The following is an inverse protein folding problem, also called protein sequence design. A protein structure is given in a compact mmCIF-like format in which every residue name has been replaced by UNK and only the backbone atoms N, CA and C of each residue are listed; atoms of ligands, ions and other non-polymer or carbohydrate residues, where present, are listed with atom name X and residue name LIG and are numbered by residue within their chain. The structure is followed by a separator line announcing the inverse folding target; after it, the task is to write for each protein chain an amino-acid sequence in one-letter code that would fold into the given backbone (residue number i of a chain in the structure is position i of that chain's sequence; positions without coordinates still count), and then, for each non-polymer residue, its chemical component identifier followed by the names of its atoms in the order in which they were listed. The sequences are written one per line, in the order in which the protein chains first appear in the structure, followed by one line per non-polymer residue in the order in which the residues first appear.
data_IF_882685774074
#
_entry.id   IF_882685774074
#
_cell.length_a   1.000
_cell.length_b   1.000
_cell.length_c   1.000
_cell.angle_alpha   90.00
_cell.angle_beta   90.00
_cell.angle_gamma   90.00
#
_symmetry.space_group_name_H-M   'P 1'
#
loop_
_entity.id
_entity.type
_entity.pdbx_description
1 polymer ?
#
# COMPACT_ATOMS: atom_id res chain seq x y z
N UNK A 1 7.48 21.12 -8.23
CA UNK A 1 7.69 20.74 -7.09
C UNK A 1 9.06 20.54 -6.64
N UNK A 2 9.83 20.86 -5.85
CA UNK A 2 11.08 20.84 -6.33
C UNK A 2 11.33 20.86 -4.42
N UNK A 3 10.91 21.39 -3.74
CA UNK A 3 10.80 21.11 -1.97
C UNK A 3 9.83 20.29 -1.53
N UNK A 4 10.71 19.41 -0.36
CA UNK A 4 9.34 18.40 0.47
C UNK A 4 8.42 19.20 1.13
N UNK A 5 7.57 18.67 1.25
CA UNK A 5 6.16 19.11 1.86
C UNK A 5 6.35 19.70 3.30
N UNK A 6 5.75 20.41 4.03
CA UNK A 6 6.01 20.90 5.61
C UNK A 6 5.11 19.95 6.26
N UNK A 7 5.62 19.59 7.01
CA UNK A 7 5.89 18.27 8.37
C UNK A 7 4.84 18.89 9.54
N UNK A 8 3.54 18.54 9.80
CA UNK A 8 2.81 18.57 10.96
C UNK A 8 3.53 18.86 12.01
N UNK A 9 3.38 20.42 13.24
CA UNK A 9 4.58 20.66 14.01
C UNK A 9 4.70 19.96 15.32
N UNK A 10 3.77 18.58 15.49
CA UNK A 10 4.07 17.81 16.29
C UNK A 10 4.37 16.11 15.73
N UNK A 11 4.87 16.15 14.28
CA UNK A 11 5.41 14.54 13.89
C UNK A 11 6.51 14.84 14.68
N UNK A 12 6.79 13.19 15.06
CA UNK A 12 7.98 12.85 15.59
C UNK A 12 9.35 13.20 15.29
N UNK A 13 9.82 13.60 16.01
CA UNK A 13 12.04 14.52 15.01
C UNK A 13 12.48 13.40 15.05
N UNK A 14 13.13 12.92 14.45
CA UNK A 14 14.05 11.58 13.68
C UNK A 14 14.95 11.81 12.66
N UNK A 15 15.76 11.32 12.84
CA UNK A 15 16.72 11.24 11.86
C UNK A 15 16.45 9.87 10.44
N UNK A 16 16.01 8.82 11.13
CA UNK A 16 15.73 7.35 10.37
C UNK A 16 15.04 6.84 10.90
N UNK A 17 14.05 6.23 10.50
CA UNK A 17 13.76 4.92 10.79
C UNK A 17 13.84 4.09 12.32
N UNK A 18 14.85 4.21 13.15
CA UNK A 18 15.01 4.00 14.55
C UNK A 18 14.39 5.19 15.06
N UNK A 19 13.77 6.14 14.82
CA UNK A 19 13.23 7.05 15.83
C UNK A 19 11.66 7.11 15.60
N UNK A 20 11.01 6.29 14.40
CA UNK A 20 9.40 5.94 14.43
C UNK A 20 8.87 5.62 15.56
N UNK A 21 8.09 5.90 15.46
CA UNK A 21 6.80 5.65 17.18
C UNK A 21 5.97 4.61 16.90
N UNK A 22 6.04 3.57 17.91
CA UNK A 22 4.90 2.78 18.04
C UNK A 22 3.49 3.54 18.83
N UNK A 23 2.64 4.01 18.16
CA UNK A 23 1.33 3.79 18.63
C UNK A 23 0.14 3.55 19.02
N UNK A 24 0.47 2.19 18.40
CA UNK A 24 -0.87 0.92 18.60
C UNK A 24 -0.38 -0.23 18.36
N UNK A 25 -0.54 -1.35 19.21
CA UNK A 25 -0.81 -2.85 18.68
C UNK A 25 -1.59 -3.53 19.20
N UNK A 26 -2.27 -4.48 18.05
CA UNK A 26 -3.81 -5.12 18.17
C UNK A 26 -2.89 -6.33 17.36
N UNK A 27 -4.07 -7.55 18.30
CA UNK A 27 -3.95 -8.93 17.84
C UNK A 27 -2.82 -9.81 18.39
N UNK A 28 -3.18 -10.89 18.30
CA UNK A 28 -2.38 -11.90 19.24
C UNK A 28 -1.01 -12.38 18.24
N UNK A 29 0.04 -12.39 18.48
CA UNK A 29 0.75 -13.41 17.72
C UNK A 29 0.88 -14.84 18.11
N UNK A 30 0.88 -15.22 16.84
CA UNK A 30 0.92 -16.72 17.05
C UNK A 30 1.79 -17.63 17.84
N UNK A 31 1.71 -18.70 18.36
CA UNK A 31 2.79 -19.74 19.17
C UNK A 31 2.54 -20.76 18.77
N UNK A 32 3.68 -20.87 17.99
CA UNK A 32 3.83 -22.26 17.47
C UNK A 32 4.89 -23.40 17.96
N UNK A 33 4.23 -24.64 18.51
CA UNK A 33 4.86 -25.79 18.89
C UNK A 33 5.72 -26.65 18.06
N UNK A 34 6.20 -25.81 17.18
CA UNK A 34 7.10 -26.33 15.88
C UNK A 34 7.54 -25.38 15.64
N UNK A 35 9.07 -25.15 14.77
CA UNK A 35 9.65 -24.16 13.77
C UNK A 35 8.88 -23.87 12.85
N UNK A 36 8.42 -22.35 13.13
CA UNK A 36 7.25 -22.18 11.87
C UNK A 36 8.76 -21.37 10.48
N UNK A 37 8.12 -22.29 9.09
CA UNK A 37 8.43 -22.01 8.11
C UNK A 37 8.28 -20.53 7.59
N UNK A 38 9.47 -20.22 6.55
CA UNK A 38 9.21 -19.42 5.90
C UNK A 38 8.20 -19.08 4.69
N UNK A 39 7.58 -17.76 4.28
CA UNK A 39 6.82 -18.22 3.32
C UNK A 39 6.90 -18.63 1.82
N UNK A 40 8.32 -18.63 1.63
CA UNK A 40 8.71 -18.76 0.01
C UNK A 40 9.14 -20.33 0.51
N UNK A 41 9.27 -21.28 1.59
CA UNK A 41 9.55 -22.56 1.89
C UNK A 41 7.92 -23.20 2.06
N UNK A 42 6.70 -22.44 2.20
CA UNK A 42 5.64 -22.81 2.45
C UNK A 42 5.40 -22.80 1.09
N UNK A 43 5.32 -21.66 0.59
CA UNK A 43 4.91 -21.48 -1.22
C UNK A 43 5.30 -22.50 -2.07
N UNK A 44 6.67 -22.85 -1.89
CA UNK A 44 7.02 -24.00 -3.06
C UNK A 44 6.20 -25.29 -2.18
N UNK A 45 6.03 -25.66 -1.00
CA UNK A 45 5.76 -26.41 -1.15
C UNK A 45 4.44 -27.55 -1.08
N UNK A 46 3.92 -26.07 -1.36
CA UNK A 46 2.14 -26.06 -1.74
C UNK A 46 1.78 -25.53 -3.26
N UNK A 47 2.75 -25.23 -4.02
CA UNK A 47 3.15 -25.22 -5.41
C UNK A 47 2.26 -23.82 -5.67
N UNK A 48 2.16 -23.29 -4.81
CA UNK A 48 1.71 -21.23 -4.56
C UNK A 48 2.40 -20.76 -5.22
N UNK A 49 3.56 -20.25 -5.25
CA UNK A 49 4.61 -19.34 -5.39
C UNK A 49 5.90 -20.38 -5.94
N UNK A 50 5.94 -19.77 -7.35
CA UNK A 50 7.09 -19.78 -8.20
C UNK A 50 8.44 -19.11 -8.53
N UNK A 51 9.27 -19.04 -8.09
CA UNK A 51 10.23 -17.84 -8.04
C UNK A 51 11.41 -18.65 -9.40
N UNK A 52 11.65 -19.91 -9.20
CA UNK A 52 12.25 -20.67 -10.23
C UNK A 52 12.05 -20.08 -11.84
N UNK A 53 10.34 -20.48 -12.02
CA UNK A 53 10.24 -19.86 -13.79
C UNK A 53 10.13 -18.63 -14.17
N UNK A 54 9.69 -17.95 -12.94
CA UNK A 54 10.10 -16.16 -12.84
C UNK A 54 11.22 -15.65 -13.32
N UNK A 55 12.27 -16.27 -12.52
CA UNK A 55 13.59 -15.99 -12.64
C UNK A 55 13.87 -16.51 -14.21
N UNK A 56 13.52 -17.26 -14.63
CA UNK A 56 13.76 -17.87 -16.06
C UNK A 56 13.08 -17.00 -17.28
N UNK A 57 11.95 -16.30 -16.54
CA UNK A 57 11.36 -15.83 -17.86
C UNK A 57 11.31 -14.11 -17.65
N UNK A 58 12.00 -14.00 -16.24
CA UNK A 58 11.92 -12.32 -16.01
C UNK A 58 12.84 -11.39 -15.18
N UNK A 59 13.79 -12.66 -14.80
CA UNK A 59 14.85 -12.32 -13.50
C UNK A 59 14.50 -12.49 -12.49
N UNK A 60 15.90 -12.18 -11.87
CA UNK A 60 15.11 -12.04 -10.28
C UNK A 60 14.23 -10.84 -10.15
N UNK A 61 13.57 -11.52 -8.73
CA UNK A 61 12.54 -10.04 -8.16
C UNK A 61 11.35 -10.10 -8.80
N UNK A 62 11.17 -11.11 -9.42
CA UNK A 62 9.78 -11.55 -10.04
C UNK A 62 9.38 -13.09 -9.56
N UNK A 63 8.27 -13.55 -9.72
CA UNK A 63 7.27 -14.66 -9.02
C UNK A 63 6.16 -14.47 -9.50
N UNK A 64 5.47 -15.92 -9.85
CA UNK A 64 4.16 -16.00 -9.76
C UNK A 64 3.88 -16.90 -8.77
N UNK A 65 2.28 -16.30 -8.83
CA UNK A 65 1.17 -16.94 -7.72
C UNK A 65 0.59 -17.78 -8.88
N UNK A 66 0.31 -19.33 -8.19
CA UNK A 66 -0.30 -19.94 -8.90
C UNK A 66 -1.29 -21.02 -7.88
N UNK A 67 -2.64 -21.61 -8.43
CA UNK A 67 -3.39 -22.45 -7.46
C UNK A 67 -4.11 -21.37 -6.76
N UNK A 68 -4.00 -21.95 -5.44
CA UNK A 68 -4.47 -21.39 -4.72
C UNK A 68 -4.07 -19.55 -4.05
N UNK A 69 -2.72 -19.86 -4.38
CA UNK A 69 -1.89 -18.32 -3.89
C UNK A 69 -2.71 -17.88 -5.05
N UNK A 70 -2.69 -17.54 -6.03
CA UNK A 70 -3.27 -16.64 -6.99
C UNK A 70 -5.24 -16.37 -6.58
N UNK A 71 -5.89 -17.62 -6.26
CA UNK A 71 -7.00 -16.96 -5.59
C UNK A 71 -7.55 -16.06 -4.26
N UNK A 72 -6.53 -16.53 -3.56
CA UNK A 72 -6.15 -15.64 -2.74
C UNK A 72 -5.63 -14.26 -2.68
N UNK A 73 -5.03 -13.96 -3.67
CA UNK A 73 -4.80 -12.71 -4.18
C UNK A 73 -5.93 -11.71 -4.66
N UNK A 74 -6.42 -12.75 -5.43
CA UNK A 74 -8.32 -12.42 -6.01
C UNK A 74 -9.13 -11.96 -4.86
N UNK A 75 -8.97 -13.08 -3.81
CA UNK A 75 -10.19 -12.98 -2.52
C UNK A 75 -9.76 -11.65 -1.54
N UNK A 76 -8.04 -10.86 -1.39
CA UNK A 76 -7.59 -10.05 -0.98
C UNK A 76 -8.38 -8.72 -1.22
N UNK A 77 -8.35 -8.87 -3.15
CA UNK A 77 -8.58 -7.65 -3.78
C UNK A 77 -10.18 -7.09 -3.39
N UNK A 78 -10.81 -8.44 -3.54
CA UNK A 78 -12.39 -8.47 -3.15
C UNK A 78 -12.61 -8.08 -1.87
N UNK A 79 -11.87 -8.60 -0.99
CA UNK A 79 -11.85 -8.54 0.41
C UNK A 79 -11.82 -6.82 1.02
N UNK A 80 -11.23 -6.07 0.27
CA UNK A 80 -10.69 -4.57 0.29
C UNK A 80 -11.34 -3.93 -0.24
N UNK A 81 -11.67 -4.00 -1.87
CA UNK A 81 -13.08 -3.25 -2.68
C UNK A 81 -14.64 -3.54 -1.83
N UNK A 82 -15.26 -4.38 -0.93
CA UNK A 82 -16.07 -4.61 -0.36
C UNK A 82 -16.07 -4.21 0.89
N UNK A 83 -15.22 -4.13 1.85
CA UNK A 83 -15.34 -3.32 3.01
C UNK A 83 -15.37 -1.49 2.12
N UNK A 84 -14.52 -1.24 1.27
CA UNK A 84 -14.31 0.41 1.19
C UNK A 84 -15.48 0.94 0.43
N UNK A 85 -16.11 0.43 -0.62
CA UNK A 85 -17.33 0.34 -1.22
C UNK A 85 -18.41 0.65 -0.13
N UNK A 86 -18.61 0.24 1.01
CA UNK A 86 -19.62 0.20 1.67
C UNK A 86 -19.22 1.22 2.69
N UNK A 87 -18.39 2.13 2.94
CA UNK A 87 -17.89 3.22 3.38
C UNK A 87 -17.72 4.40 2.56
N UNK A 88 -18.03 4.09 1.56
CA UNK A 88 -18.79 5.34 0.21
C UNK A 88 -17.42 5.72 -0.86
N UNK A 89 -16.53 4.73 -0.93
CA UNK A 89 -15.51 4.50 -1.96
C UNK A 89 -16.16 4.62 -3.16
N UNK A 90 -15.38 5.01 -4.10
CA UNK A 90 -15.76 4.69 -5.45
C UNK A 90 -14.78 4.03 -6.32
N UNK A 91 -14.79 2.69 -6.67
CA UNK A 91 -14.62 1.62 -7.21
C UNK A 91 -13.40 2.31 -8.19
N UNK A 92 -12.46 1.78 -8.75
CA UNK A 92 -11.70 2.27 -10.04
C UNK A 92 -10.49 1.24 -10.15
N UNK A 93 -10.14 1.39 -11.39
CA UNK A 93 -9.39 0.52 -12.33
C UNK A 93 -8.63 1.54 -13.00
N UNK A 94 -7.25 2.27 -12.42
CA UNK A 94 -6.93 3.25 -13.32
C UNK A 94 -5.63 2.48 -14.50
N UNK A 95 -5.26 3.05 -14.99
CA UNK A 95 -4.36 2.76 -15.71
C UNK A 95 -2.67 2.36 -15.25
N UNK A 96 -1.98 1.83 -15.44
CA UNK A 96 -0.71 1.77 -15.02
C UNK A 96 0.20 1.98 -15.71
N UNK A 97 0.34 3.36 -16.19
CA UNK A 97 0.79 4.14 -17.06
C UNK A 97 0.78 5.82 -16.94
N UNK A 98 1.83 6.46 -16.89
CA UNK A 98 2.10 7.61 -16.45
C UNK A 98 2.41 8.30 -17.31
N UNK A 99 2.15 9.74 -18.30
CA UNK A 99 2.80 10.60 -18.70
C UNK A 99 3.64 11.36 -17.50
N UNK A 100 4.85 12.04 -17.70
CA UNK A 100 6.00 12.44 -17.04
C UNK A 100 5.75 13.88 -16.20
N UNK A 101 4.67 14.55 -17.06
CA UNK A 101 4.23 15.68 -16.78
C UNK A 101 3.00 15.47 -15.53
N UNK A 102 2.14 15.16 -15.84
CA UNK A 102 1.64 14.33 -14.99
C UNK A 102 2.06 13.63 -13.45
N UNK A 103 2.83 12.79 -13.95
CA UNK A 103 3.65 11.82 -12.57
C UNK A 103 4.60 13.21 -11.80
N UNK A 104 4.86 14.22 -12.43
CA UNK A 104 5.93 15.61 -11.82
C UNK A 104 5.01 16.34 -11.22
N UNK A 105 3.45 16.60 -11.17
CA UNK A 105 1.91 17.18 -11.06
C UNK A 105 1.44 16.47 -9.89
N UNK A 106 1.69 15.24 -9.48
CA UNK A 106 1.77 14.33 -8.41
C UNK A 106 3.10 14.44 -7.52
N UNK A 107 3.84 15.03 -8.16
CA UNK A 107 5.26 15.25 -6.90
C UNK A 107 5.92 13.65 -6.65
N UNK A 108 5.53 13.17 -7.59
CA UNK A 108 5.94 11.62 -7.95
C UNK A 108 7.39 11.31 -9.27
N UNK A 109 7.33 11.98 -9.25
CA UNK A 109 8.98 12.10 -10.59
C UNK A 109 9.86 13.46 -10.14
N UNK A 110 10.85 12.83 -9.40
CA UNK A 110 12.10 14.04 -8.99
C UNK A 110 13.18 13.15 -10.16
N UNK A 111 14.19 13.95 -10.37
CA UNK A 111 15.82 13.38 -10.95
C UNK A 111 16.29 12.06 -9.84
N UNK A 112 16.05 12.45 -8.75
CA UNK A 112 16.68 11.24 -7.28
C UNK A 112 15.07 10.09 -7.91
N UNK A 113 14.10 10.14 -8.30
CA UNK A 113 13.00 9.32 -8.28
C UNK A 113 13.49 8.88 -9.83
N UNK A 114 13.95 9.00 -10.52
CA UNK A 114 13.66 8.35 -12.12
C UNK A 114 14.40 6.88 -11.95
N UNK A 115 15.89 6.58 -11.50
CA UNK A 115 16.23 5.77 -11.36
C UNK A 115 15.72 4.21 -10.76
N UNK A 116 14.73 4.70 -9.90
CA UNK A 116 13.79 3.49 -9.29
C UNK A 116 12.94 3.45 -9.99
N UNK A 117 12.20 3.91 -11.32
CA UNK A 117 11.03 3.61 -12.04
C UNK A 117 11.45 3.08 -13.48
N UNK A 118 10.21 2.12 -13.54
CA UNK A 118 10.64 1.76 -15.09
C UNK A 118 9.70 2.79 -15.89
N UNK A 119 10.22 3.26 -17.49
CA UNK A 119 10.37 4.44 -18.26
C UNK A 119 10.35 3.86 -19.63
N UNK A 120 9.03 3.92 -20.24
CA UNK A 120 9.07 3.42 -21.80
C UNK A 120 9.48 4.54 -23.00
N UNK A 121 10.55 4.61 -23.30
CA UNK A 121 11.36 5.76 -24.09
C UNK A 121 10.63 6.18 -25.61
N UNK A 122 10.17 5.02 -25.73
CA UNK A 122 9.07 5.01 -27.26
C UNK A 122 8.11 5.98 -27.48
N UNK A 123 7.46 5.71 -26.05
CA UNK A 123 5.90 6.33 -25.73
C UNK A 123 5.83 7.47 -24.62
N UNK A 124 6.97 8.00 -24.03
CA UNK A 124 7.24 8.72 -23.20
C UNK A 124 6.36 8.72 -21.88
N UNK A 125 6.57 7.50 -21.63
CA UNK A 125 5.15 6.86 -20.58
C UNK A 125 6.15 6.27 -19.44
N UNK A 126 5.77 5.99 -18.28
CA UNK A 126 6.50 5.64 -16.77
C UNK A 126 5.53 4.38 -16.49
N UNK A 127 5.73 3.44 -15.66
CA UNK A 127 5.05 2.47 -15.16
C UNK A 127 5.12 2.94 -13.54
N UNK A 128 3.71 2.77 -13.30
CA UNK A 128 3.30 3.32 -12.09
C UNK A 128 4.10 2.56 -10.83
N UNK A 129 4.25 2.81 -9.67
CA UNK A 129 4.98 2.38 -8.39
C UNK A 129 3.59 2.32 -7.24
N UNK A 130 2.44 2.67 -7.60
CA UNK A 130 1.47 2.57 -6.99
C UNK A 130 -0.25 3.45 -7.38
N UNK A 131 -1.15 2.56 -7.67
CA UNK A 131 -2.35 3.31 -8.03
C UNK A 131 -2.81 4.93 -7.60
N UNK A 132 -1.96 5.08 -6.66
CA UNK A 132 -2.44 6.60 -5.95
C UNK A 132 -1.83 7.75 -7.49
N UNK A 133 -1.19 7.10 -8.19
CA UNK A 133 -0.26 7.88 -9.18
C UNK A 133 -1.33 8.68 -10.09
N UNK A 134 -2.25 7.47 -10.72
CA UNK A 134 -3.51 7.73 -11.64
C UNK A 134 -4.93 7.47 -10.87
N UNK A 135 -4.74 7.38 -9.83
CA UNK A 135 -6.15 7.61 -8.75
C UNK A 135 -6.74 9.49 -8.51
N UNK A 136 -5.01 10.14 -8.08
CA UNK A 136 -4.83 11.51 -7.87
C UNK A 136 -5.23 12.16 -8.91
N UNK A 137 -5.05 11.99 -10.37
CA UNK A 137 -5.66 12.88 -11.86
C UNK A 137 -7.02 12.96 -11.74
N UNK A 138 -7.59 11.68 -11.26
CA UNK A 138 -9.12 12.00 -11.29
C UNK A 138 -9.32 13.48 -10.53
N UNK A 139 -8.72 14.25 -9.83
CA UNK A 139 -9.09 15.43 -9.51
C UNK A 139 -8.71 16.49 -10.06
N UNK A 140 -7.70 16.45 -11.03
CA UNK A 140 -7.23 17.44 -11.72
C UNK A 140 -8.17 18.44 -12.48
N UNK A 141 -7.41 19.75 -12.24
CA UNK A 141 -8.21 21.01 -12.77
C UNK A 141 -9.67 20.94 -12.09
N UNK A 142 -10.16 20.06 -11.53
CA UNK A 142 -11.46 20.45 -10.40
C UNK A 142 -11.13 21.65 -9.47
N UNK A 143 -12.92 22.01 -9.47
CA UNK A 143 -12.81 22.63 -8.11
C UNK A 143 -14.14 22.11 -7.31
N UNK A 144 -13.76 21.33 -6.14
CA UNK A 144 -15.18 20.80 -5.70
C UNK A 144 -16.15 21.65 -5.09
N UNK A 145 -17.60 21.15 -5.17
CA UNK A 145 -18.35 22.06 -3.76
C UNK A 145 -18.00 21.39 -2.42
N UNK A 146 -18.15 21.96 -0.92
CA UNK A 146 -17.75 20.94 -0.02
C UNK A 146 -18.68 19.86 0.55
N UNK A 147 -19.98 20.09 -0.38
CA UNK A 147 -20.50 18.42 -0.11
C UNK A 147 -20.30 17.34 -0.76
N UNK A 148 -19.00 17.74 -1.81
CA UNK A 148 -18.87 16.72 -2.42
C UNK A 148 -17.40 16.25 -1.72
N UNK A 149 -17.20 16.34 -0.80
CA UNK A 149 -16.24 16.20 -0.04
C UNK A 149 -16.32 15.50 1.68
N UNK A 150 -15.52 14.80 1.94
CA UNK A 150 -14.55 13.82 1.16
C UNK A 150 -14.87 13.37 -0.24
N UNK A 151 -14.31 13.09 -1.12
CA UNK A 151 -14.34 12.32 -2.73
C UNK A 151 -13.11 11.06 -2.35
N UNK A 152 -13.67 10.03 -2.47
CA UNK A 152 -12.79 9.17 -1.90
C UNK A 152 -12.62 8.08 -3.03
N UNK A 153 -11.87 7.44 -3.27
CA UNK A 153 -11.37 6.23 -4.67
C UNK A 153 -11.07 5.36 -3.70
N UNK A 154 -11.25 3.63 -4.08
CA UNK A 154 -10.25 2.66 -3.48
C UNK A 154 -9.96 2.40 -5.24
N UNK A 155 -8.99 1.98 -5.26
CA UNK A 155 -8.05 1.33 -7.10
C UNK A 155 -7.26 0.24 -6.49
N UNK A 156 -7.34 -0.74 -7.50
CA UNK A 156 -6.34 -1.79 -7.94
C UNK A 156 -5.32 -1.72 -9.27
N UNK A 157 -4.29 -2.11 -8.68
CA UNK A 157 -3.36 -2.01 -10.04
C UNK A 157 -2.26 -2.67 -9.63
N UNK A 158 -1.45 -3.24 -10.67
CA UNK A 158 -0.34 -3.83 -10.82
C UNK A 158 0.99 -2.66 -10.75
N UNK A 159 1.31 -2.72 -9.56
CA UNK A 159 2.56 -1.45 -9.33
C UNK A 159 4.28 -2.07 -9.78
N UNK A 160 5.12 -0.84 -10.16
CA UNK A 160 6.22 -1.49 -10.80
C UNK A 160 7.05 -0.78 -10.23
N UNK A 161 8.23 -1.27 -9.59
CA UNK A 161 9.59 -0.42 -8.63
C UNK A 161 10.53 -1.35 -9.22
N UNK A 162 11.93 -0.39 -9.36
CA UNK A 162 13.18 -0.78 -9.69
C UNK A 162 14.14 -1.59 -9.00
N UNK A 163 13.67 -0.78 -7.59
CA UNK A 163 14.25 -1.04 -6.66
C UNK A 163 15.57 -1.11 -6.64
N UNK A 164 16.02 0.23 -6.80
CA UNK A 164 17.46 0.34 -7.27
C UNK A 164 18.18 0.96 -5.90
N UNK A 165 19.05 0.27 -5.61
CA UNK A 165 19.65 0.94 -4.43
C UNK A 165 19.55 -0.34 -2.87
N UNK A 166 18.57 -1.52 -3.00
CA UNK A 166 18.05 -1.97 -2.60
C UNK A 166 19.28 -3.59 -2.54
N UNK A 167 20.27 -3.42 -2.83
CA UNK A 167 21.26 -4.29 -3.06
C UNK A 167 21.02 -5.13 -1.71
N UNK A 168 21.18 -6.70 -1.81
CA UNK A 168 21.31 -7.86 -0.76
C UNK A 168 19.62 -7.61 0.28
N UNK A 169 19.29 -6.70 0.57
CA UNK A 169 18.11 -6.60 1.04
C UNK A 169 16.61 -7.11 0.26
N UNK A 170 16.10 -7.88 1.48
CA UNK A 170 14.94 -8.89 1.10
C UNK A 170 15.28 -9.32 0.00
N UNK A 171 15.89 -10.46 -0.37
CA UNK A 171 16.16 -10.91 -1.77
C UNK A 171 15.15 -12.71 -1.89
N UNK A 172 14.91 -12.91 -0.76
CA UNK A 172 14.13 -13.85 -0.59
C UNK A 172 12.58 -13.40 -0.91
N UNK A 173 11.79 -14.59 -1.46
CA UNK A 173 10.49 -14.43 -1.80
C UNK A 173 9.77 -13.40 -2.58
N UNK A 174 8.46 -12.99 -1.97
CA UNK A 174 7.68 -12.19 -2.37
C UNK A 174 7.73 -10.66 -1.89
N UNK A 175 8.41 -10.45 -1.32
CA UNK A 175 8.45 -9.41 -0.47
C UNK A 175 8.87 -8.03 -0.77
N UNK A 176 9.66 -8.43 -1.65
CA UNK A 176 10.23 -7.27 -2.60
C UNK A 176 10.89 -7.22 -3.95
N UNK A 177 9.82 -7.07 -4.73
CA UNK A 177 9.53 -7.81 -6.26
C UNK A 177 9.51 -6.26 -7.06
N UNK A 178 10.00 -6.48 -8.61
CA UNK A 178 9.64 -5.18 -9.64
C UNK A 178 8.16 -4.86 -9.62
N UNK A 179 7.29 -6.27 -9.77
CA UNK A 179 5.92 -6.25 -9.79
C UNK A 179 5.40 -6.61 -9.27
N UNK A 180 4.31 -5.58 -8.39
CA UNK A 180 3.29 -6.36 -7.47
C UNK A 180 2.12 -5.79 -7.26
N UNK A 181 1.55 -6.65 -6.68
CA UNK A 181 -0.48 -5.98 -6.67
C UNK A 181 -0.41 -5.05 -4.86
N UNK A 182 -1.50 -4.13 -5.62
CA UNK A 182 -2.38 -2.99 -4.33
C UNK A 182 -3.32 -2.97 -4.54
N UNK A 183 -3.88 -2.85 -3.46
CA UNK A 183 -5.36 -1.91 -3.46
C UNK A 183 -4.96 -0.28 -2.63
N UNK A 184 -5.22 0.59 -3.16
CA UNK A 184 -5.18 1.79 -3.11
C UNK A 184 -6.11 2.60 -2.48
N UNK A 185 -6.39 3.28 -1.65
CA UNK A 185 -7.60 4.20 -0.94
C UNK A 185 -6.59 5.86 -1.20
N UNK A 186 -7.28 6.47 -1.88
CA UNK A 186 -7.13 8.00 -2.36
C UNK A 186 -8.25 8.93 -2.13
N UNK A 187 -8.26 10.07 -1.14
CA UNK A 187 -8.87 10.70 -0.60
C UNK A 187 -8.41 12.68 -1.14
N UNK A 188 -9.56 13.16 -1.54
CA UNK A 188 -9.87 14.41 -1.85
C UNK A 188 -10.64 14.54 -0.08
N UNK A 189 -9.70 15.61 0.47
CA UNK A 189 -10.97 16.52 1.48
C UNK A 189 -10.66 18.10 1.68
N UNK A 190 -11.35 18.46 2.82
CA UNK A 190 -11.63 19.92 2.77
C UNK A 190 -10.04 20.23 3.84
N UNK A 191 -9.51 21.00 4.00
CA UNK A 191 -8.22 21.50 4.31
C UNK A 191 -8.56 21.28 6.26
N UNK A 192 -9.65 21.75 6.42
CA UNK A 192 -9.95 21.39 7.91
C UNK A 192 -10.33 20.31 8.13
N UNK A 193 -11.00 19.46 7.24
CA UNK A 193 -11.39 18.06 8.24
C UNK A 193 -10.09 16.82 7.84
N UNK A 194 -8.71 17.56 6.88
CA UNK A 194 -7.65 16.52 6.31
C UNK A 194 -7.03 15.47 7.50
N UNK A 195 -6.77 16.25 8.54
CA UNK A 195 -6.69 15.08 9.95
C UNK A 195 -7.72 14.15 9.95
N UNK A 196 -9.19 14.33 10.24
CA UNK A 196 -10.22 13.55 10.36
C UNK A 196 -10.50 13.15 9.27
N UNK A 197 -9.72 13.05 7.98
CA UNK A 197 -9.69 12.07 7.03
C UNK A 197 -9.16 10.61 7.09
N UNK A 198 -7.55 11.94 7.42
CA UNK A 198 -5.95 11.20 8.14
C UNK A 198 -6.66 9.53 8.90
N UNK A 199 -6.98 9.83 9.79
CA UNK A 199 -7.44 9.32 11.27
C UNK A 199 -8.90 8.01 10.07
N UNK A 200 -9.45 8.66 9.33
CA UNK A 200 -10.54 7.97 8.65
C UNK A 200 -10.02 6.67 8.14
N UNK A 201 -8.98 6.65 7.09
CA UNK A 201 -8.12 5.91 6.22
C UNK A 201 -7.06 5.00 6.75
N UNK A 202 -6.68 5.15 8.26
CA UNK A 202 -5.72 4.52 9.02
C UNK A 202 -6.98 3.48 9.80
N UNK A 203 -8.15 4.27 10.00
CA UNK A 203 -9.01 2.78 10.77
C UNK A 203 -9.63 2.17 9.64
N UNK A 204 -9.50 2.68 7.99
CA UNK A 204 -9.76 1.28 7.40
C UNK A 204 -8.77 0.59 7.28
N UNK A 205 -7.42 0.81 7.13
CA UNK A 205 -6.64 -0.42 7.36
C UNK A 205 -6.43 -1.27 8.51
N UNK A 206 -6.69 -0.68 9.68
CA UNK A 206 -6.89 -1.23 10.95
C UNK A 206 -8.29 -2.48 10.77
N UNK A 207 -9.46 -1.99 10.29
CA UNK A 207 -10.46 -2.76 10.26
C UNK A 207 -10.11 -3.87 9.04
N UNK A 208 -9.00 -3.51 8.34
CA UNK A 208 -9.09 -4.88 7.15
C UNK A 208 -7.73 -6.07 7.90
N UNK A 209 -7.44 -5.45 8.43
CA UNK A 209 -5.78 -5.94 9.16
C UNK A 209 -6.55 -6.86 10.04
N UNK A 210 -7.23 -6.16 11.05
CA UNK A 210 -8.04 -6.96 12.44
C UNK A 210 -9.18 -7.85 11.73
N UNK A 211 -9.33 -7.68 10.93
CA UNK A 211 -10.55 -8.55 9.75
C UNK A 211 -9.74 -10.23 9.29
N UNK A 212 -8.77 -9.75 8.88
CA UNK A 212 -7.80 -10.58 8.30
C UNK A 212 -7.24 -11.91 9.30
N UNK A 213 -7.56 -11.46 10.61
CA UNK A 213 -6.57 -11.79 11.91
C UNK A 213 -5.24 -12.19 12.06
N UNK A 214 -4.53 -10.84 11.87
CA UNK A 214 -2.87 -10.87 11.45
C UNK A 214 -2.97 -9.86 12.58
N UNK A 215 -1.80 -9.99 13.08
CA UNK A 215 -1.45 -9.10 14.25
C UNK A 215 -0.75 -7.72 13.88
N UNK A 216 -0.86 -6.79 13.97
CA UNK A 216 -0.32 -5.77 13.56
C UNK A 216 0.24 -4.57 14.57
N UNK A 217 0.92 -3.64 14.22
CA UNK A 217 0.64 -2.38 15.03
C UNK A 217 0.63 -0.93 14.11
N UNK A 218 0.32 -0.18 14.43
CA UNK A 218 0.69 1.54 14.24
C UNK A 218 2.12 2.31 14.66
N UNK A 219 2.63 2.39 13.60
CA UNK A 219 3.78 2.91 13.44
C UNK A 219 3.61 4.65 13.19
N UNK A 220 3.79 5.79 13.94
CA UNK A 220 3.59 7.11 13.31
C UNK A 220 5.06 7.35 13.17
N UNK A 221 5.56 7.49 11.96
CA UNK A 221 7.10 7.77 10.83
C UNK A 221 7.25 9.22 11.28
N UNK A 222 8.70 9.19 11.91
CA UNK A 222 9.55 10.34 11.90
C UNK A 222 9.80 11.57 10.96
N UNK A 223 9.97 12.50 11.30
CA UNK A 223 10.84 13.44 10.44
C UNK A 223 11.95 12.82 9.37
N UNK A 224 12.44 11.97 9.47
CA UNK A 224 14.30 11.66 8.69
C UNK A 224 13.32 10.56 8.03
N UNK A 225 12.30 10.15 7.95
CA UNK A 225 11.97 8.94 7.60
C UNK A 225 10.70 8.94 6.39
N UNK A 226 9.60 10.06 6.79
CA UNK A 226 8.64 10.74 6.08
C UNK A 226 8.85 10.50 4.44
N UNK A 227 8.22 10.35 3.60
CA UNK A 227 8.42 10.58 2.29
C UNK A 227 8.11 11.95 1.77
N UNK A 228 9.11 12.81 0.88
CA UNK A 228 9.15 14.17 0.41
C UNK A 228 7.85 14.82 0.20
N UNK A 229 6.69 13.95 0.02
CA UNK A 229 5.07 14.66 -0.42
C UNK A 229 4.24 14.68 0.95
N UNK A 230 4.49 14.12 1.75
CA UNK A 230 3.87 13.88 3.19
C UNK A 230 3.89 14.89 4.08
N UNK A 231 2.71 15.02 4.78
CA UNK A 231 3.23 15.77 6.08
C UNK A 231 3.15 15.22 7.22
N UNK A 232 2.47 14.21 7.18
CA UNK A 232 2.42 13.08 8.24
C UNK A 232 2.22 11.55 7.80
N UNK A 233 2.86 10.51 8.03
CA UNK A 233 2.76 9.43 7.67
C UNK A 233 2.62 8.55 8.98
N UNK A 234 1.50 7.27 8.77
CA UNK A 234 1.71 6.30 9.26
C UNK A 234 1.74 5.12 8.97
N UNK A 235 2.69 3.87 9.24
CA UNK A 235 2.56 3.02 8.88
C UNK A 235 2.06 1.65 9.57
N UNK A 236 1.20 0.85 8.86
CA UNK A 236 1.18 -0.56 9.63
C UNK A 236 1.55 -1.54 9.40
N UNK A 237 2.51 -2.04 10.22
CA UNK A 237 3.22 -3.37 10.10
C UNK A 237 2.53 -4.46 10.54
N UNK A 238 2.90 -5.69 10.35
CA UNK A 238 2.57 -7.19 10.48
C UNK A 238 3.54 -7.99 11.02
N UNK A 239 2.98 -8.88 12.05
CA UNK A 239 3.88 -9.59 12.53
C UNK A 239 4.31 -11.08 11.26
N UNK A 240 5.93 -11.05 11.07
CA UNK A 240 6.74 -11.82 10.18
C UNK A 240 6.98 -13.05 10.96
N UNK A 241 6.54 -14.17 11.45
CA UNK A 241 7.18 -15.28 12.29
C UNK A 241 8.51 -16.02 11.86
N UNK A 242 8.85 -15.54 10.98
CA UNK A 242 10.40 -16.25 10.25
C UNK A 242 11.12 -15.38 10.63
N UNK A 243 10.78 -13.93 10.76
CA UNK A 243 11.79 -12.88 10.60
C UNK A 243 11.88 -12.11 12.25
N UNK A 244 10.96 -12.39 12.96
CA UNK A 244 10.70 -12.38 14.88
C UNK A 244 10.47 -10.92 14.93
N UNK A 245 10.05 -10.69 13.99
CA UNK A 245 9.62 -8.66 13.50
C UNK A 245 8.05 -8.44 12.68
N UNK A 246 7.58 -7.03 13.28
CA UNK A 246 6.63 -6.24 12.13
C UNK A 246 7.41 -5.82 11.27
N UNK A 247 6.71 -6.14 10.18
CA UNK A 247 6.95 -5.53 8.69
C UNK A 247 5.93 -4.72 7.98
N UNK A 248 6.15 -3.95 7.33
CA UNK A 248 5.16 -2.73 6.79
C UNK A 248 4.58 -3.15 5.75
N UNK A 249 3.01 -3.04 5.64
CA UNK A 249 2.16 -4.04 4.69
C UNK A 249 1.77 -2.78 4.21
N UNK A 250 1.14 -1.39 4.99
CA UNK A 250 0.76 -0.54 4.50
C UNK A 250 1.36 0.40 5.25
N UNK A 251 1.30 1.86 4.25
CA UNK A 251 1.41 2.92 4.83
C UNK A 251 0.35 3.81 4.60
N UNK A 252 -0.29 4.77 5.59
CA UNK A 252 -1.17 5.83 5.02
C UNK A 252 -0.79 7.26 5.32
N UNK A 253 -1.00 8.19 4.44
CA UNK A 253 -0.16 9.59 4.50
C UNK A 253 -1.26 11.21 3.95
N UNK A 254 -0.98 11.75 4.74
CA UNK A 254 -2.02 13.25 4.69
C UNK A 254 -0.58 13.98 4.11
N UNK A 255 -0.60 14.55 2.64
CA UNK A 255 -0.25 14.91 1.71
C UNK A 255 -0.85 16.50 1.66
N UNK A 256 -1.19 17.13 2.82
CA UNK A 256 -1.60 18.57 2.68
C UNK A 256 -2.39 18.77 1.49
N UNK A 257 -2.02 20.18 0.32
CA UNK A 257 -2.02 20.56 -0.72
C UNK A 257 -0.80 20.22 -1.67
N UNK A 258 0.33 19.96 -1.17
CA UNK A 258 1.28 19.10 -1.90
C UNK A 258 0.56 18.93 -3.55
N UNK A 259 0.24 17.94 -3.48
CA UNK A 259 -0.19 16.97 -4.87
C UNK A 259 -1.41 17.86 -5.23
N UNK A 260 -2.18 18.38 -4.56
CA UNK A 260 -3.28 18.93 -5.17
C UNK A 260 -3.06 20.54 -5.90
N UNK A 261 -2.12 21.10 -5.67
CA UNK A 261 -1.47 22.48 -5.74
C UNK A 261 -0.62 22.05 -7.18
N UNK A 262 0.36 20.50 -7.59
CA UNK A 262 0.44 20.27 -8.48
C UNK A 262 -0.54 20.03 -9.79
N UNK A 263 -1.64 19.37 -9.02
CA UNK A 263 -2.49 18.91 -10.11
C UNK A 263 -3.91 20.08 -10.22
N UNK A 264 -3.74 21.15 -9.77
CA UNK A 264 -4.74 22.10 -9.86
C UNK A 264 -6.65 21.68 -9.25
N UNK A 265 -6.08 21.12 -8.04
CA UNK A 265 -7.25 20.72 -7.64
C UNK A 265 -7.85 21.58 -5.93
N UNK A 266 -9.40 21.92 -6.39
CA UNK A 266 -9.91 23.00 -5.35
C UNK A 266 -10.95 22.29 -4.83
N UNK A 267 -10.90 22.88 -3.03
CA UNK A 267 -12.30 23.29 -3.12
C UNK A 267 -12.89 24.54 -3.20
N UNK A 268 -14.12 25.09 -3.17
CA UNK A 268 -15.22 26.14 -3.21
C UNK A 268 -15.34 26.05 -1.21
N UNK A 269 -14.99 27.19 -0.87
CA UNK A 269 -14.68 28.11 0.25
C UNK A 269 -15.48 29.14 0.30
N UNK A 270 -16.70 29.40 0.89
CA UNK A 270 -17.83 30.84 0.29
C UNK A 270 -17.46 31.54 -0.92
N UNK A 271 -16.82 32.59 -0.94
CA UNK A 271 -16.49 33.40 -1.48
C UNK A 271 -15.03 33.21 -2.70
N UNK A 272 -14.20 31.95 -1.76
CA UNK A 272 -13.16 32.24 -2.04
C UNK A 272 -12.05 30.94 -2.66
N UNK A 273 -12.03 30.13 -3.27
CA UNK A 273 -11.05 28.93 -3.74
C UNK A 273 -9.86 28.51 -3.06
N UNK A 274 -9.56 27.25 -1.95
CA UNK A 274 -8.51 27.26 -1.91
C UNK A 274 -8.05 25.43 -2.11
N UNK A 275 -6.82 25.10 -2.29
CA UNK A 275 -6.69 23.88 -2.56
C UNK A 275 -7.16 22.79 -1.55
N UNK A 276 -7.65 21.72 -2.41
CA UNK A 276 -8.15 20.68 -1.60
C UNK A 276 -6.82 20.10 -0.99
N UNK A 277 -7.06 18.89 0.50
CA UNK A 277 -6.10 18.45 0.48
C UNK A 277 -6.60 17.31 -0.04
N UNK A 278 -4.79 16.42 -0.13
CA UNK A 278 -5.11 14.99 -0.43
C UNK A 278 -4.47 14.41 0.41
N UNK A 279 -4.98 12.70 0.60
CA UNK A 279 -4.75 11.67 1.65
C UNK A 279 -4.36 10.37 0.85
N UNK A 280 -3.67 9.64 0.91
CA UNK A 280 -3.43 8.24 0.07
C UNK A 280 -3.34 7.23 1.42
N UNK A 281 -3.70 5.94 1.47
CA UNK A 281 -3.49 4.89 2.49
C UNK A 281 -3.31 3.37 1.52
N UNK A 282 -2.46 2.72 1.55
CA UNK A 282 -2.41 1.26 1.03
C UNK A 282 -3.62 0.38 1.89
N UNK A 283 -4.79 0.52 0.80
CA UNK A 283 -5.22 -0.59 1.74
C UNK A 283 -4.82 -2.02 1.53
N UNK A 284 -4.17 -2.66 1.04
CA UNK A 284 -4.08 -4.17 1.23
C UNK A 284 -2.41 -4.03 0.10
N UNK A 285 -1.51 -4.15 0.87
CA UNK A 285 -0.48 -4.53 -0.26
C UNK A 285 0.12 -6.08 -0.50
N UNK A 286 -0.64 -6.39 -1.62
CA UNK A 286 -0.96 -7.79 -1.55
C UNK A 286 -0.04 -9.25 -1.48
N UNK A 287 1.32 -9.26 -2.20
CA UNK A 287 2.07 -9.97 -1.92
C UNK A 287 2.65 -10.06 -0.54
N UNK A 288 3.03 -8.77 0.38
CA UNK A 288 3.24 -8.57 1.64
C UNK A 288 1.69 -9.32 2.86
N UNK A 289 1.33 -8.74 2.45
CA UNK A 289 -0.39 -9.48 3.54
C UNK A 289 -0.32 -10.97 2.79
N UNK A 290 -0.18 -11.64 1.81
CA UNK A 290 0.16 -13.15 1.57
C UNK A 290 0.96 -13.89 2.27
N UNK A 291 2.10 -12.85 2.49
CA UNK A 291 3.16 -13.41 3.41
C UNK A 291 2.49 -13.68 5.08
N UNK A 292 2.14 -12.77 5.39
CA UNK A 292 1.21 -12.68 6.78
C UNK A 292 0.42 -13.92 6.72
N UNK A 293 -0.19 -14.00 6.32
CA UNK A 293 -1.43 -14.77 5.67
C UNK A 293 -0.79 -16.70 6.00
N UNK A 294 0.35 -16.32 5.14
CA UNK A 294 1.26 -18.10 5.06
C UNK A 294 1.72 -18.21 6.51
N UNK A 295 2.48 -17.23 6.69
CA UNK A 295 3.40 -17.15 7.94
C UNK A 295 2.54 -17.48 9.36
N UNK A 296 1.51 -16.57 9.63
CA UNK A 296 0.59 -16.74 10.67
C UNK A 296 -0.09 -17.43 11.14
N UNK A 297 -0.80 -18.04 9.78
CA UNK A 297 -1.90 -18.75 9.77
C UNK A 297 -1.37 -21.01 9.54
N UNK A 298 0.07 -20.61 9.36
CA UNK A 298 0.60 -22.21 8.70
C UNK A 298 0.59 -23.35 9.97
N UNK A 299 0.36 -24.58 9.73
CA UNK A 299 -0.02 -25.86 10.56
C UNK A 299 1.11 -26.38 10.45
N UNK A 300 1.07 -27.67 11.53
CA UNK A 300 2.35 -28.39 11.60
C UNK A 300 2.73 -29.13 10.47
N UNK A 301 1.60 -29.51 9.64
CA UNK A 301 2.00 -29.97 8.63
C UNK A 301 2.18 -29.63 6.97
N UNK A 302 2.10 -28.24 7.01
CA UNK A 302 2.83 -27.31 6.14
C UNK A 302 1.76 -26.70 5.33
N UNK A 303 0.39 -27.58 5.81
CA UNK A 303 -1.30 -26.22 5.42
C UNK A 303 -1.15 -25.21 5.69
N UNK A 304 -1.82 -24.48 5.56
CA UNK A 304 -2.13 -22.60 5.84
C UNK A 304 -3.66 -22.65 5.63
N UNK A 305 -3.79 -22.37 6.83
CA UNK A 305 -5.57 -21.30 7.45
C UNK A 305 -6.17 -20.62 6.60
N UNK A 306 -6.82 -20.18 5.65
CA UNK A 306 -7.80 -19.14 5.10
C UNK A 306 -8.35 -18.55 6.48
N UNK A 307 -7.89 -16.79 6.30
CA UNK A 307 -8.72 -16.00 7.28
C UNK A 307 -10.32 -16.15 6.73
N UNK A 308 -11.09 -16.28 7.94
CA UNK A 308 -12.03 -16.70 7.82
C UNK A 308 -13.31 -15.24 6.73
N UNK A 309 -12.69 -14.08 6.99
CA UNK A 309 -13.42 -13.18 6.20
C UNK A 309 -13.15 -13.51 4.29
N UNK A 310 -12.16 -14.08 4.36
CA UNK A 310 -11.57 -14.60 2.80
C UNK A 310 -11.94 -16.02 2.25
N UNK A 311 -12.36 -16.43 3.35
CA UNK A 311 -13.53 -18.37 2.65
C UNK A 311 -14.31 -18.11 1.51
N UNK A 312 -15.08 -16.93 1.97
CA UNK A 312 -16.52 -16.64 0.64
C UNK A 312 -15.79 -16.69 -0.56
N UNK A 313 -14.89 -15.93 -0.49
CA UNK A 313 -14.41 -15.41 -1.89
C UNK A 313 -13.07 -16.72 -2.24
N UNK A 314 -12.62 -17.40 -1.31
CA UNK A 314 -11.41 -18.09 -2.12
C UNK A 314 -12.56 -19.26 -2.53
N UNK A 315 -13.04 -19.68 -1.91
CA UNK A 315 -14.22 -20.99 -1.87
C UNK A 315 -13.07 -22.25 -1.60
N UNK A 316 -12.59 -21.55 -0.34
CA UNK A 316 -12.04 -22.92 0.30
C UNK A 316 -11.36 -22.05 1.79
N UNK A 317 -11.18 -22.86 3.04
CA UNK A 317 -10.95 -22.86 4.22
C UNK A 317 -9.32 -22.85 4.88
N UNK A 318 -8.72 -23.63 3.79
CA UNK A 318 -6.96 -24.73 3.76
C UNK A 318 -6.51 -24.22 2.61
N UNK A 319 -5.09 -24.38 2.66
CA UNK A 319 -4.21 -24.23 1.27
C UNK A 319 -3.58 -25.57 1.46
N UNK A 320 -3.70 -26.36 0.62
CA UNK A 320 -3.21 -27.84 0.85
C UNK A 320 -2.72 -28.06 -0.94
#
# INVERSE_FOLDING_TARGET
MEFPNVFFSDVPRGKDESKNVVIKTAGDIPKFDFEPKDHLDLGEALDIIDIKTASEVSGSRFAYLKKQGALLELALIQYAFNILNKEGFEAVIPPVMIKPEIYKKMGRLSESQKEDKYYIEKDDIYLVGSSEHTLGPLGMDKTFQEKELPKRYVGFSSCFRREAGSYGKDVKGILRVHQFDKVEMYSFAHPEKSEEEHQFLLSMQEKIYSGLDLPYRVVEICTGDIGPTDARQFDVEVWMPSQDKYREVASCSNATDYQTRGINTKVKTGDKNQYAHALNATAIAIGRTIIAILENNQQKDGSVLVPKVLQKYTGFDVIS
#
